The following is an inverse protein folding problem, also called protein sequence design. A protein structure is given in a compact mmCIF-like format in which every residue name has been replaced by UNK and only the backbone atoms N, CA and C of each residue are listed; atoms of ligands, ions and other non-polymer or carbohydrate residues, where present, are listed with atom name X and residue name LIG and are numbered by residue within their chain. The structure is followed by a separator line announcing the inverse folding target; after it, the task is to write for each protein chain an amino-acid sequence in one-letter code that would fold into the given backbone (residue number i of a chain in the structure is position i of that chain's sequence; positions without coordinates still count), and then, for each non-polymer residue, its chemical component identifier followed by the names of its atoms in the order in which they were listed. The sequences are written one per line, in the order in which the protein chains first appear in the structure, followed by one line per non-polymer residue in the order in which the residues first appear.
data_IF_074062970532
#
_entry.id   IF_074062970532
#
_cell.length_a   1.000
_cell.length_b   1.000
_cell.length_c   1.000
_cell.angle_alpha   90.00
_cell.angle_beta   90.00
_cell.angle_gamma   90.00
#
_symmetry.space_group_name_H-M   'P 1'
#
loop_
_entity.id
_entity.type
_entity.pdbx_description
1 polymer ?
#
# COMPACT_ATOMS: atom_id res chain seq x y z
N UNK A 1 0.03 -32.76 -10.36
CA UNK A 1 0.60 -32.06 -9.07
C UNK A 1 1.71 -31.34 -9.36
N UNK A 2 2.70 -31.67 -9.97
CA UNK A 2 3.85 -30.72 -10.22
C UNK A 2 3.48 -29.46 -11.28
N UNK A 3 3.00 -30.09 -12.44
CA UNK A 3 2.67 -28.97 -13.39
C UNK A 3 1.80 -27.91 -12.90
N UNK A 4 0.80 -28.19 -11.77
CA UNK A 4 0.29 -26.79 -11.39
C UNK A 4 1.33 -25.80 -10.65
N UNK A 5 1.99 -26.74 -10.07
CA UNK A 5 2.61 -25.55 -9.01
C UNK A 5 3.92 -24.73 -9.91
N UNK A 6 4.36 -25.70 -10.73
CA UNK A 6 4.99 -24.60 -12.16
C UNK A 6 4.22 -23.50 -13.08
N UNK A 7 3.15 -23.93 -13.59
CA UNK A 7 2.09 -22.84 -13.98
C UNK A 7 1.57 -22.38 -13.16
N UNK A 8 1.46 -22.30 -11.98
CA UNK A 8 0.98 -21.32 -10.58
C UNK A 8 2.17 -20.30 -10.25
N UNK A 9 3.14 -21.12 -9.82
CA UNK A 9 4.21 -20.33 -8.81
C UNK A 9 5.11 -19.84 -9.75
N UNK A 10 5.57 -20.40 -11.19
CA UNK A 10 6.85 -19.75 -11.78
C UNK A 10 6.07 -19.43 -12.82
N UNK A 11 5.37 -19.67 -13.58
CA UNK A 11 4.70 -19.18 -15.26
C UNK A 11 4.08 -18.04 -15.08
N UNK A 12 3.51 -17.84 -13.81
CA UNK A 12 2.40 -16.60 -13.80
C UNK A 12 3.24 -15.47 -13.44
N UNK A 13 3.94 -15.28 -12.60
CA UNK A 13 5.05 -14.73 -11.98
C UNK A 13 5.78 -14.47 -13.05
N UNK A 14 6.45 -14.80 -13.91
CA UNK A 14 7.67 -14.70 -14.90
C UNK A 14 6.36 -14.08 -16.11
N UNK A 15 5.40 -14.39 -16.60
CA UNK A 15 4.33 -14.07 -17.32
C UNK A 15 4.10 -11.93 -17.08
N UNK A 16 4.27 -11.72 -15.62
CA UNK A 16 4.01 -10.52 -15.09
C UNK A 16 5.40 -9.66 -14.80
N UNK A 17 6.02 -10.37 -15.35
CA UNK A 17 7.91 -9.43 -14.77
C UNK A 17 7.29 -8.11 -16.09
N UNK A 18 7.35 -8.57 -17.05
CA UNK A 18 7.55 -7.57 -18.12
C UNK A 18 6.44 -5.81 -17.56
N UNK A 19 4.83 -6.18 -16.99
CA UNK A 19 4.39 -5.43 -16.40
C UNK A 19 4.40 -4.45 -14.85
N UNK A 20 5.16 -5.97 -14.33
CA UNK A 20 6.03 -5.11 -13.17
C UNK A 20 7.22 -3.76 -13.80
N UNK A 21 7.79 -4.33 -14.29
CA UNK A 21 8.74 -3.18 -14.80
C UNK A 21 8.50 -2.13 -15.60
N UNK A 22 7.20 -2.29 -16.23
CA UNK A 22 6.75 -0.76 -17.01
C UNK A 22 6.29 -0.61 -15.74
N UNK A 23 5.65 -1.11 -14.49
CA UNK A 23 4.48 -0.41 -13.39
C UNK A 23 5.89 0.36 -13.11
N UNK A 24 6.71 0.32 -12.71
CA UNK A 24 8.23 0.78 -11.74
C UNK A 24 9.01 1.88 -13.28
N UNK A 25 8.73 2.03 -14.18
CA UNK A 25 9.10 3.00 -15.15
C UNK A 25 7.87 4.08 -15.44
N UNK A 26 6.75 3.51 -15.00
CA UNK A 26 5.71 4.10 -14.88
C UNK A 26 5.55 5.44 -13.58
N UNK A 27 5.87 4.38 -12.84
CA UNK A 27 6.03 5.00 -11.46
C UNK A 27 7.28 6.28 -11.09
N UNK A 28 8.44 5.81 -11.86
CA UNK A 28 9.73 6.98 -12.13
C UNK A 28 9.39 8.31 -12.73
N UNK A 29 8.51 7.53 -14.10
CA UNK A 29 8.29 8.95 -15.00
C UNK A 29 7.46 9.43 -14.33
N UNK A 30 6.19 9.13 -13.92
CA UNK A 30 5.01 9.79 -13.54
C UNK A 30 5.26 10.62 -12.35
N UNK A 31 5.99 10.61 -11.11
CA UNK A 31 6.46 11.23 -10.77
C UNK A 31 7.73 12.41 -11.17
N UNK A 32 8.66 12.29 -11.96
CA UNK A 32 9.12 13.07 -12.09
C UNK A 32 8.51 14.20 -12.96
N UNK A 33 7.54 13.51 -14.20
CA UNK A 33 6.48 14.42 -14.89
C UNK A 33 5.58 15.29 -14.18
N UNK A 34 4.96 14.64 -12.79
CA UNK A 34 4.44 15.65 -11.96
C UNK A 34 4.87 16.67 -10.91
N UNK A 35 6.24 16.00 -10.58
CA UNK A 35 7.46 17.47 -9.99
C UNK A 35 7.55 18.49 -11.07
N UNK A 36 8.07 17.90 -12.07
CA UNK A 36 8.89 19.02 -13.17
C UNK A 36 7.16 19.67 -13.34
N UNK A 37 6.41 19.33 -13.28
CA UNK A 37 4.54 19.99 -13.95
C UNK A 37 4.47 20.97 -12.47
N UNK A 38 4.76 20.58 -11.30
CA UNK A 38 4.18 21.45 -9.89
C UNK A 38 5.46 22.49 -9.06
N UNK A 39 6.78 22.11 -9.04
CA UNK A 39 7.77 22.40 -8.29
C UNK A 39 7.36 23.70 -8.48
N UNK A 40 7.32 24.50 -9.52
CA UNK A 40 7.05 26.09 -9.13
C UNK A 40 6.04 26.97 -8.35
N UNK A 41 4.95 25.75 -8.30
CA UNK A 41 3.71 26.23 -7.47
C UNK A 41 3.72 26.03 -6.14
N UNK A 42 4.26 24.66 -5.43
CA UNK A 42 4.27 23.66 -4.43
C UNK A 42 5.69 23.71 -3.87
N UNK A 43 6.59 24.41 -4.67
CA UNK A 43 7.69 24.06 -4.21
C UNK A 43 8.75 22.38 -3.85
N UNK A 44 9.89 22.37 -3.80
CA UNK A 44 10.16 21.01 -3.92
C UNK A 44 9.68 19.97 -2.85
N UNK A 45 9.59 20.35 -1.66
CA UNK A 45 9.36 18.96 -1.28
C UNK A 45 7.71 18.56 -1.09
N UNK A 46 7.27 19.12 -1.45
CA UNK A 46 5.27 19.13 -1.32
C UNK A 46 5.21 18.61 -2.87
N UNK A 47 5.88 19.03 -3.85
CA UNK A 47 5.95 18.50 -5.57
C UNK A 47 6.87 17.04 -5.25
N UNK A 48 7.37 16.97 -4.61
CA UNK A 48 7.92 15.37 -4.52
C UNK A 48 6.88 14.86 -4.22
N UNK A 49 6.27 15.20 -2.80
CA UNK A 49 5.44 14.06 -2.20
C UNK A 49 4.36 13.75 -2.92
N UNK A 50 3.72 14.56 -4.04
CA UNK A 50 2.30 14.79 -4.12
C UNK A 50 3.16 13.73 -6.03
N UNK A 51 4.01 14.37 -6.25
CA UNK A 51 4.49 13.59 -7.30
C UNK A 51 4.81 12.17 -7.23
N UNK A 52 5.40 11.85 -5.67
CA UNK A 52 5.18 10.41 -6.02
C UNK A 52 4.06 9.44 -5.38
N UNK A 53 2.70 10.64 -5.21
CA UNK A 53 2.04 9.96 -4.71
C UNK A 53 1.04 9.77 -5.88
N UNK A 54 1.44 10.45 -6.79
CA UNK A 54 0.63 10.33 -8.71
C UNK A 54 1.40 9.22 -9.24
N UNK A 55 2.62 9.10 -9.28
CA UNK A 55 3.49 7.94 -9.91
C UNK A 55 2.89 7.05 -9.31
N UNK A 56 2.98 6.64 -7.66
CA UNK A 56 2.59 5.20 -7.32
C UNK A 56 1.20 4.83 -7.81
N UNK A 57 0.29 6.16 -8.07
CA UNK A 57 -1.64 5.66 -8.36
C UNK A 57 -1.22 5.38 -9.54
N UNK A 58 -0.83 5.74 -10.45
CA UNK A 58 -0.64 5.66 -11.75
C UNK A 58 0.06 4.25 -12.05
N UNK A 59 0.77 3.82 -11.06
CA UNK A 59 1.72 2.73 -11.66
C UNK A 59 1.12 1.31 -10.90
N UNK A 60 0.39 1.66 -9.58
CA UNK A 60 -0.96 0.98 -9.74
C UNK A 60 -2.11 0.46 -10.04
N UNK A 61 -2.57 1.24 -11.05
CA UNK A 61 -3.68 1.47 -12.12
C UNK A 61 -3.56 0.77 -12.99
N UNK A 62 -2.02 0.89 -13.28
CA UNK A 62 -1.83 -0.15 -14.68
C UNK A 62 -1.12 -1.31 -14.30
N UNK A 63 -0.84 -1.65 -13.34
CA UNK A 63 -0.63 -2.89 -12.99
C UNK A 63 -2.11 -3.80 -12.66
N UNK A 64 -2.83 -3.44 -11.83
CA UNK A 64 -4.52 -3.91 -11.50
C UNK A 64 -5.08 -4.31 -12.95
N UNK A 65 -5.00 -3.27 -13.96
CA UNK A 65 -5.50 -3.45 -15.21
C UNK A 65 -4.70 -4.59 -16.00
N UNK A 66 -3.54 -4.77 -15.53
CA UNK A 66 -2.67 -5.83 -16.46
C UNK A 66 -3.24 -7.14 -16.27
N UNK A 67 -3.12 -7.04 -14.58
CA UNK A 67 -3.39 -8.44 -13.86
C UNK A 67 -4.93 -8.46 -14.45
N UNK A 68 -6.02 -7.88 -14.02
CA UNK A 68 -6.92 -8.33 -14.53
C UNK A 68 -7.10 -8.68 -16.04
N UNK A 69 -6.84 -7.74 -17.38
CA UNK A 69 -6.11 -8.45 -18.89
C UNK A 69 -5.54 -9.84 -18.88
N UNK A 70 -4.33 -10.32 -18.21
CA UNK A 70 -3.76 -11.63 -18.06
C UNK A 70 -4.32 -12.76 -17.56
N UNK A 71 -4.70 -12.34 -16.27
CA UNK A 71 -5.22 -13.55 -15.47
C UNK A 71 -6.82 -13.10 -15.08
N UNK A 72 -7.43 -12.93 -15.45
CA UNK A 72 -9.00 -12.72 -15.42
C UNK A 72 -9.28 -12.13 -14.07
N UNK A 73 -8.37 -12.01 -13.15
CA UNK A 73 -8.78 -12.22 -11.72
C UNK A 73 -8.48 -10.28 -11.38
N UNK A 74 -9.67 -10.30 -10.26
CA UNK A 74 -9.95 -8.78 -10.14
C UNK A 74 -9.44 -9.22 -8.53
N UNK A 75 -8.37 -8.75 -7.98
CA UNK A 75 -7.89 -8.54 -6.79
C UNK A 75 -8.60 -7.60 -5.71
N UNK A 76 -9.14 -6.56 -6.49
CA UNK A 76 -9.41 -5.50 -5.49
C UNK A 76 -11.10 -5.58 -5.54
N UNK A 77 -11.72 -5.93 -4.53
CA UNK A 77 -12.37 -6.15 -3.42
C UNK A 77 -13.18 -4.59 -2.58
N UNK A 78 -14.59 -4.36 -2.63
CA UNK A 78 -14.89 -3.29 -2.23
C UNK A 78 -14.50 -3.17 -0.50
N UNK A 79 -13.96 -3.94 0.11
CA UNK A 79 -12.84 -4.11 1.38
C UNK A 79 -11.34 -3.59 1.52
N UNK A 80 -11.00 -3.71 0.15
CA UNK A 80 -9.60 -3.14 -0.20
C UNK A 80 -9.97 -1.67 -0.59
N UNK A 81 -10.89 -0.92 -0.86
CA UNK A 81 -11.09 0.12 -1.30
C UNK A 81 -11.43 1.08 0.01
N UNK A 82 -12.49 0.22 0.91
CA UNK A 82 -12.20 0.98 1.41
C UNK A 82 -11.38 1.22 2.92
N UNK A 83 -10.36 0.12 2.61
CA UNK A 83 -9.28 0.55 3.72
C UNK A 83 -8.04 1.39 2.53
N UNK A 84 -8.41 1.26 1.71
CA UNK A 84 -7.19 2.72 0.37
C UNK A 84 -8.09 3.93 1.05
N UNK A 85 -9.03 4.12 0.79
CA UNK A 85 -10.09 5.19 1.56
C UNK A 85 -9.94 5.61 2.93
N UNK A 86 -9.68 4.87 3.62
CA UNK A 86 -9.82 5.13 5.05
C UNK A 86 -7.96 5.49 5.24
N UNK A 87 -6.95 4.90 4.80
CA UNK A 87 -5.83 5.16 4.40
C UNK A 87 -5.28 6.65 3.99
N UNK A 88 -6.23 6.96 2.86
CA UNK A 88 -6.56 8.47 2.78
C UNK A 88 -6.86 9.14 3.42
N UNK A 89 -7.50 8.95 4.02
CA UNK A 89 -8.52 9.96 4.94
C UNK A 89 -7.86 10.25 6.57
N UNK A 90 -6.74 9.09 6.53
CA UNK A 90 -5.72 8.99 7.59
C UNK A 90 -4.41 9.96 6.92
N UNK A 91 -4.29 10.11 5.78
CA UNK A 91 -3.32 11.23 5.62
C UNK A 91 -3.28 12.41 5.17
N UNK A 92 -4.95 12.69 5.12
CA UNK A 92 -5.49 13.92 5.77
C UNK A 92 -5.10 14.16 6.91
N UNK A 93 -5.11 13.66 8.01
CA UNK A 93 -5.04 13.91 9.38
C UNK A 93 -3.39 14.99 9.59
N UNK A 94 -2.80 14.82 8.82
CA UNK A 94 -1.69 15.32 8.68
C UNK A 94 -1.70 16.91 8.42
N UNK A 95 -2.49 17.09 8.14
CA UNK A 95 -3.01 18.80 7.83
C UNK A 95 -3.56 19.09 8.86
N UNK A 96 -4.11 18.65 10.17
CA UNK A 96 -4.31 19.02 11.31
C UNK A 96 -3.65 19.72 12.08
N UNK A 97 -3.77 20.71 13.15
CA UNK A 97 -2.66 21.11 13.85
C UNK A 97 -2.12 20.05 14.98
N UNK A 98 -1.30 19.87 15.61
CA UNK A 98 -0.17 19.23 16.26
C UNK A 98 -0.98 18.49 17.59
N UNK A 99 -2.17 19.56 18.29
CA UNK A 99 -2.92 19.31 19.30
C UNK A 99 -4.06 18.31 19.07
N UNK A 100 -4.89 18.56 18.32
CA UNK A 100 -5.69 17.29 17.55
C UNK A 100 -5.14 16.38 16.74
N UNK A 101 -3.89 16.22 16.17
CA UNK A 101 -3.32 15.38 15.70
C UNK A 101 -3.37 14.26 16.11
N UNK A 102 -2.03 13.97 17.21
CA UNK A 102 -1.91 12.77 17.98
C UNK A 102 -3.27 12.17 18.46
N UNK A 103 -4.21 12.45 19.17
CA UNK A 103 -5.14 12.20 19.81
C UNK A 103 -6.53 11.14 18.69
N UNK A 104 -6.46 11.85 17.71
CA UNK A 104 -7.41 11.64 16.25
C UNK A 104 -6.44 10.64 15.95
N UNK A 105 -5.34 10.83 15.57
CA UNK A 105 -4.42 9.83 15.00
C UNK A 105 -4.34 8.53 15.64
N UNK A 106 -4.47 8.12 16.66
CA UNK A 106 -4.62 7.11 17.60
C UNK A 106 -6.36 6.61 17.36
N UNK A 107 -6.90 6.89 17.19
CA UNK A 107 -8.36 6.66 16.93
C UNK A 107 -8.57 6.21 15.74
N UNK A 108 -8.61 7.01 14.77
CA UNK A 108 -8.24 6.69 13.29
C UNK A 108 -7.37 5.30 12.88
N UNK A 109 -6.22 5.29 13.15
CA UNK A 109 -5.26 4.02 13.16
C UNK A 109 -5.68 2.58 14.30
N UNK A 110 -6.49 2.69 15.03
CA UNK A 110 -7.80 1.82 15.92
C UNK A 110 -8.56 1.55 14.71
N UNK A 111 -9.32 2.14 14.34
CA UNK A 111 -10.02 1.67 13.29
C UNK A 111 -10.02 1.60 11.86
N UNK A 112 -8.51 1.74 11.56
CA UNK A 112 -8.15 0.86 10.68
C UNK A 112 -7.83 -0.73 10.98
N UNK A 113 -7.02 -0.89 12.20
CA UNK A 113 -6.76 -2.12 13.10
C UNK A 113 -7.95 -2.70 12.82
N UNK A 114 -9.10 -2.57 13.28
CA UNK A 114 -10.55 -3.63 13.10
C UNK A 114 -11.29 -3.35 11.04
N UNK A 115 -11.12 -2.72 10.85
CA UNK A 115 -11.22 -2.35 9.86
C UNK A 115 -10.45 -3.70 8.78
N UNK A 116 -8.96 -4.00 9.11
CA UNK A 116 -8.34 -5.41 8.82
C UNK A 116 -9.02 -6.37 9.11
N UNK A 117 -9.50 -6.39 10.15
CA UNK A 117 -10.35 -7.80 10.82
C UNK A 117 -11.86 -8.52 10.47
N UNK A 118 -12.12 -7.31 9.42
CA UNK A 118 -13.55 -7.45 8.98
C UNK A 118 -13.53 -8.62 7.61
N UNK A 119 -12.46 -8.29 7.19
CA UNK A 119 -12.48 -9.11 5.51
C UNK A 119 -11.35 -10.28 5.93
N UNK A 120 -10.95 -10.35 7.61
CA UNK A 120 -9.87 -11.85 7.80
C UNK A 120 -8.45 -11.41 7.28
N UNK A 121 -8.37 -10.15 7.26
CA UNK A 121 -6.93 -9.86 7.05
C UNK A 121 -5.89 -10.21 7.79
N UNK A 122 -6.41 -10.01 8.93
CA UNK A 122 -6.01 -10.12 10.60
C UNK A 122 -6.29 -10.88 11.18
N UNK A 123 -6.01 -12.03 11.47
CA UNK A 123 -6.77 -13.14 12.58
C UNK A 123 -5.92 -13.05 13.69
N UNK A 124 -6.82 -13.40 15.11
CA UNK A 124 -6.60 -13.18 16.68
C UNK A 124 -5.09 -13.23 16.68
N UNK A 125 -5.93 -14.71 16.14
CA UNK A 125 -3.89 -15.59 16.56
C UNK A 125 -2.83 -15.06 16.20
N UNK A 126 -2.46 -14.17 14.92
CA UNK A 126 -1.86 -13.49 14.24
C UNK A 126 -0.98 -12.78 15.37
N UNK A 127 -2.13 -11.89 15.19
CA UNK A 127 -1.96 -11.02 16.35
C UNK A 127 -1.32 -10.84 17.75
N UNK A 128 -1.69 -12.48 18.29
CA UNK A 128 -1.39 -12.77 19.68
C UNK A 128 0.07 -13.45 19.40
N UNK A 129 -0.02 -13.66 18.44
CA UNK A 129 1.90 -14.56 17.83
C UNK A 129 2.66 -13.30 17.51
N UNK A 130 2.16 -11.73 17.16
CA UNK A 130 3.11 -10.97 16.87
C UNK A 130 2.91 -9.98 17.83
N UNK A 131 2.49 -10.30 18.90
CA UNK A 131 2.53 -9.35 19.75
C UNK A 131 3.81 -10.14 21.13
N UNK A 132 3.74 -11.55 20.85
CA UNK A 132 4.16 -12.83 21.62
C UNK A 132 5.89 -12.21 20.65
N UNK A 133 6.27 -12.17 19.90
CA UNK A 133 7.40 -12.12 19.13
C UNK A 133 7.74 -10.67 19.11
N UNK A 134 6.69 -9.45 19.63
CA UNK A 134 7.50 -8.03 19.82
C UNK A 134 8.04 -8.26 21.25
N UNK A 135 7.38 -8.85 22.30
CA UNK A 135 7.85 -9.14 23.47
C UNK A 135 8.95 -9.44 23.77
N UNK A 136 9.35 -10.77 22.68
CA UNK A 136 10.49 -11.56 22.99
C UNK A 136 11.54 -10.59 22.19
N UNK A 137 11.80 -10.06 21.46
CA UNK A 137 12.40 -8.59 20.80
C UNK A 137 12.47 -7.91 21.67
N UNK A 138 11.92 -7.34 22.48
CA UNK A 138 12.19 -6.34 23.59
C UNK A 138 12.70 -6.97 24.81
N UNK A 139 12.63 -8.24 25.11
CA UNK A 139 13.90 -8.73 26.14
C UNK A 139 14.72 -9.00 25.54
N UNK A 140 15.39 -9.59 24.57
CA UNK A 140 16.65 -9.75 23.75
C UNK A 140 17.37 -7.92 23.61
N UNK A 141 16.65 -7.17 23.47
CA UNK A 141 17.38 -6.11 23.29
C UNK A 141 18.02 -5.16 24.61
N UNK A 142 16.97 -6.00 25.73
CA UNK A 142 17.29 -5.59 27.09
C UNK A 142 18.47 -6.01 27.67
N UNK A 143 18.96 -7.51 27.01
CA UNK A 143 20.41 -8.26 27.11
C UNK A 143 21.16 -7.48 26.61
#
# INVERSE_FOLDING_TARGET
SFINIVKSSVLIPAKMVKHMIISFVLLLAGTAAFFFASYHALGALPGMAWGMAFGATASFIYINIAISKKLKFSFFNIDHLAILGQAFAISMVSFLPLYIKIPFFVVVFGMLIWAFFIPGYLTKSEVISGVNYAKKFVRALKK
#
